data_IF_833734228006
#
_entry.id   IF_833734228006
#
_cell.length_a   1.000
_cell.length_b   1.000
_cell.length_c   1.000
_cell.angle_alpha   90.00
_cell.angle_beta   90.00
_cell.angle_gamma   90.00
#
_symmetry.space_group_name_H-M   'P 1'
#
loop_
_entity.id
_entity.type
_entity.pdbx_description
1 polymer ?
#
# COMPACT_ATOMS: atom_id res chain seq x y z
N UNK A 1 -49.97 -15.98 -27.63
CA UNK A 1 -49.74 -15.32 -26.47
C UNK A 1 -48.46 -15.52 -25.95
N UNK A 2 -47.79 -14.12 -26.72
CA UNK A 2 -46.76 -14.27 -26.55
C UNK A 2 -46.32 -13.40 -25.43
N UNK A 3 -45.74 -13.63 -24.27
CA UNK A 3 -45.35 -12.83 -22.93
C UNK A 3 -44.24 -11.79 -23.61
N UNK A 4 -44.63 -10.80 -22.30
CA UNK A 4 -43.75 -9.73 -22.96
C UNK A 4 -42.59 -9.35 -21.93
N UNK A 5 -42.12 -10.61 -21.47
CA UNK A 5 -41.02 -10.00 -20.38
C UNK A 5 -39.67 -10.36 -21.72
N UNK A 6 -39.62 -10.94 -22.55
CA UNK A 6 -38.44 -11.34 -23.47
C UNK A 6 -37.41 -9.87 -23.72
N UNK A 7 -38.50 -8.68 -23.97
CA UNK A 7 -37.75 -7.53 -24.21
C UNK A 7 -36.63 -6.94 -23.28
N UNK A 8 -37.15 -6.70 -22.35
CA UNK A 8 -36.56 -6.40 -20.92
C UNK A 8 -35.42 -6.93 -20.54
N UNK A 9 -35.47 -8.14 -20.66
CA UNK A 9 -34.10 -8.96 -20.35
C UNK A 9 -33.25 -9.01 -21.38
N UNK A 10 -33.19 -8.95 -22.93
CA UNK A 10 -32.85 -8.69 -23.69
C UNK A 10 -32.26 -7.23 -24.04
N UNK A 11 -32.84 -6.55 -23.79
CA UNK A 11 -32.17 -4.84 -22.89
C UNK A 11 -31.11 -5.23 -21.88
N UNK A 12 -31.68 -5.75 -20.62
CA UNK A 12 -30.83 -6.30 -19.58
C UNK A 12 -28.95 -6.87 -20.14
N UNK A 13 -29.32 -7.91 -21.10
CA UNK A 13 -28.08 -8.60 -21.17
C UNK A 13 -27.43 -7.94 -22.43
N UNK A 14 -28.28 -7.06 -23.31
CA UNK A 14 -27.74 -6.37 -24.29
C UNK A 14 -26.33 -5.08 -23.38
N UNK A 15 -26.95 -4.29 -22.53
CA UNK A 15 -26.74 -3.76 -21.25
C UNK A 15 -25.22 -4.39 -20.82
N UNK A 16 -25.41 -5.36 -20.31
CA UNK A 16 -24.02 -6.14 -19.45
C UNK A 16 -23.20 -6.48 -20.60
N UNK A 17 -22.82 -6.64 -22.02
CA UNK A 17 -22.25 -6.39 -22.74
C UNK A 17 -21.74 -4.89 -22.94
N UNK A 18 -20.32 -4.40 -22.05
CA UNK A 18 -19.93 -3.40 -22.73
C UNK A 18 -19.16 -3.73 -24.31
N UNK A 19 -19.36 -3.15 -25.41
CA UNK A 19 -18.91 -3.65 -26.12
C UNK A 19 -17.47 -3.59 -26.27
N UNK A 20 -17.05 -4.65 -27.11
CA UNK A 20 -15.73 -4.79 -27.01
C UNK A 20 -15.13 -3.38 -27.54
N UNK A 21 -15.57 -3.10 -28.43
CA UNK A 21 -15.20 -1.56 -28.96
C UNK A 21 -15.03 -0.56 -27.38
N UNK A 22 -15.92 -0.06 -27.03
CA UNK A 22 -16.03 0.66 -25.59
C UNK A 22 -14.55 0.62 -24.95
N UNK A 23 -14.52 -0.68 -24.20
CA UNK A 23 -13.18 -0.68 -23.56
C UNK A 23 -12.38 -1.06 -24.28
N UNK A 24 -12.01 -1.18 -25.42
CA UNK A 24 -10.40 -0.73 -25.98
C UNK A 24 -10.67 1.27 -26.48
N UNK A 25 -11.17 1.75 -26.14
CA UNK A 25 -11.66 2.84 -26.41
C UNK A 25 -11.57 3.97 -24.70
N UNK A 26 -11.79 3.13 -23.83
CA UNK A 26 -12.30 3.71 -22.39
C UNK A 26 -10.43 3.66 -21.64
N UNK A 27 -9.90 2.18 -21.90
CA UNK A 27 -8.79 1.65 -21.02
C UNK A 27 -7.79 2.77 -21.74
N UNK A 28 -7.40 2.74 -22.72
CA UNK A 28 -6.03 3.64 -23.44
C UNK A 28 -6.64 5.51 -22.66
N UNK A 29 -8.07 5.51 -23.02
CA UNK A 29 -8.25 7.08 -22.01
C UNK A 29 -7.82 7.31 -21.11
N UNK A 30 -8.41 5.92 -20.22
CA UNK A 30 -7.89 6.38 -18.85
C UNK A 30 -6.22 6.50 -18.59
N UNK A 31 -5.74 5.65 -19.06
CA UNK A 31 -4.02 5.68 -18.95
C UNK A 31 -3.61 7.33 -19.35
N UNK A 32 -3.98 7.46 -20.79
CA UNK A 32 -3.83 8.48 -20.83
C UNK A 32 -4.19 10.19 -20.04
N UNK A 33 -5.56 10.25 -19.30
CA UNK A 33 -5.96 10.71 -17.94
C UNK A 33 -4.69 10.70 -16.93
N UNK A 34 -4.41 9.49 -16.80
CA UNK A 34 -3.89 9.09 -15.66
C UNK A 34 -1.80 9.72 -15.46
N UNK A 35 -1.89 9.97 -17.14
CA UNK A 35 -0.24 10.50 -17.06
C UNK A 35 -0.55 12.11 -17.20
N UNK A 36 -1.75 12.41 -18.12
CA UNK A 36 -1.57 14.02 -17.57
C UNK A 36 -2.25 14.25 -16.51
N UNK A 37 -2.86 13.86 -15.48
CA UNK A 37 -3.07 13.94 -14.01
C UNK A 37 -1.86 13.85 -13.22
N UNK A 38 -1.02 13.15 -13.90
CA UNK A 38 0.44 12.87 -13.12
C UNK A 38 1.52 14.50 -13.06
N UNK A 39 1.09 15.04 -14.77
CA UNK A 39 1.79 15.69 -15.31
C UNK A 39 1.27 17.12 -14.70
N UNK A 40 0.22 17.11 -14.26
CA UNK A 40 -0.58 17.89 -13.66
C UNK A 40 -0.17 17.90 -11.96
N UNK A 41 -0.23 17.16 -11.44
CA UNK A 41 0.29 16.92 -10.02
C UNK A 41 1.88 17.43 -9.74
N UNK A 42 2.89 17.11 -10.96
CA UNK A 42 3.95 17.36 -10.91
C UNK A 42 3.81 19.31 -10.95
N UNK A 43 3.17 20.16 -11.57
CA UNK A 43 3.33 21.15 -11.44
C UNK A 43 2.38 22.00 -10.39
N UNK A 44 1.36 21.47 -10.19
CA UNK A 44 0.60 21.68 -8.97
C UNK A 44 0.59 21.03 -7.57
N UNK A 45 1.42 20.40 -7.12
CA UNK A 45 1.92 19.69 -6.03
C UNK A 45 0.83 18.84 -5.58
N UNK A 46 -0.17 18.62 -6.51
CA UNK A 46 -1.78 18.65 -6.15
C UNK A 46 -1.74 16.31 -6.08
N UNK A 47 -1.89 15.52 -5.31
CA UNK A 47 -1.28 14.63 -5.54
C UNK A 47 -2.51 13.83 -6.83
N UNK A 48 -1.97 13.22 -7.58
CA UNK A 48 -2.38 12.64 -8.61
C UNK A 48 -3.22 11.82 -8.51
N UNK A 49 -3.10 10.84 -7.08
CA UNK A 49 -3.87 9.74 -6.68
C UNK A 49 -5.51 10.47 -6.40
N UNK A 50 -5.43 11.76 -5.76
CA UNK A 50 -7.47 12.61 -5.38
C UNK A 50 -7.53 12.54 -6.51
N UNK A 51 -7.21 13.11 -7.77
CA UNK A 51 -7.81 13.42 -8.86
C UNK A 51 -8.44 11.65 -10.21
N UNK A 52 -7.48 10.84 -9.39
CA UNK A 52 -7.75 9.36 -10.02
C UNK A 52 -8.82 9.10 -9.49
N UNK A 53 -9.32 9.08 -7.87
CA UNK A 53 -10.46 9.03 -6.98
C UNK A 53 -11.60 9.38 -7.53
N UNK A 54 -11.36 11.16 -7.37
CA UNK A 54 -12.40 11.82 -8.13
C UNK A 54 -12.69 11.40 -9.71
N UNK A 55 -11.92 11.39 -10.29
CA UNK A 55 -12.50 11.00 -11.69
C UNK A 55 -13.23 9.74 -11.47
N UNK A 56 -12.96 8.53 -10.63
CA UNK A 56 -13.81 7.49 -10.36
C UNK A 56 -15.13 7.99 -9.79
N UNK A 57 -15.12 8.58 -8.80
CA UNK A 57 -16.30 9.22 -8.22
C UNK A 57 -17.54 9.70 -9.03
N UNK A 58 -16.55 10.45 -10.31
CA UNK A 58 -17.58 11.26 -11.32
C UNK A 58 -17.93 10.27 -12.38
N UNK A 59 -17.62 9.12 -12.46
CA UNK A 59 -17.86 8.20 -13.39
C UNK A 59 -18.57 7.72 -13.20
N UNK A 60 -19.14 6.74 -11.41
CA UNK A 60 -19.92 6.37 -10.34
C UNK A 60 -21.35 7.65 -10.68
N UNK A 61 -21.11 8.77 -10.41
CA UNK A 61 -22.47 9.61 -10.61
C UNK A 61 -22.46 9.40 -11.88
N UNK A 62 -22.30 9.54 -12.84
CA UNK A 62 -22.62 9.64 -14.58
C UNK A 62 -23.23 8.20 -14.23
N UNK A 63 -22.77 7.17 -14.11
CA UNK A 63 -23.22 5.89 -14.50
C UNK A 63 -24.55 5.95 -13.76
N UNK A 64 -24.57 6.12 -12.67
CA UNK A 64 -25.82 5.51 -11.45
C UNK A 64 -27.43 6.94 -12.31
N UNK A 65 -26.23 8.17 -12.68
CA UNK A 65 -28.10 9.06 -12.96
C UNK A 65 -28.20 8.00 -14.81
N UNK A 66 -27.85 7.16 -15.07
CA UNK A 66 -28.30 6.05 -16.37
C UNK A 66 -28.91 5.09 -15.45
N UNK A 67 -29.09 5.22 -14.28
CA UNK A 67 -29.70 3.54 -14.03
C UNK A 67 -28.58 2.46 -13.56
N UNK A 68 -27.75 2.34 -13.32
CA UNK A 68 -25.87 1.66 -13.76
C UNK A 68 -26.00 1.71 -12.49
N UNK A 69 -26.35 0.61 -11.14
CA UNK A 69 -26.09 0.58 -10.14
C UNK A 69 -25.09 -0.62 -9.24
N UNK A 70 -25.22 -1.37 -10.19
CA UNK A 70 -24.55 -3.14 -9.81
C UNK A 70 -23.32 -3.50 -10.70
N UNK A 71 -22.60 -2.91 -10.00
CA UNK A 71 -20.72 -3.13 -10.42
C UNK A 71 -20.10 -4.67 -9.89
N UNK A 72 -21.15 -5.86 -9.36
CA UNK A 72 -20.70 -6.65 -8.48
C UNK A 72 -19.04 -7.11 -9.14
N UNK A 73 -18.55 -7.08 -10.24
CA UNK A 73 -16.82 -7.37 -10.72
C UNK A 73 -16.15 -6.21 -9.79
N UNK A 74 -16.33 -5.70 -9.46
CA UNK A 74 -15.50 -4.77 -8.33
C UNK A 74 -15.18 -5.33 -7.02
N UNK A 75 -16.11 -6.03 -6.98
CA UNK A 75 -15.68 -6.35 -5.56
C UNK A 75 -14.68 -7.50 -5.31
N UNK A 76 -14.71 -8.29 -6.14
CA UNK A 76 -13.30 -9.01 -6.27
C UNK A 76 -12.02 -8.30 -7.36
N UNK A 77 -12.81 -7.45 -8.53
CA UNK A 77 -11.28 -6.85 -9.07
C UNK A 77 -10.30 -5.69 -7.66
N UNK A 78 -11.38 -5.04 -7.54
CA UNK A 78 -10.42 -3.82 -6.93
C UNK A 78 -9.52 -4.66 -5.60
N UNK A 79 -9.92 -5.77 -4.67
CA UNK A 79 -8.68 -6.36 -4.10
C UNK A 79 -7.82 -7.15 -4.33
N UNK A 80 -7.69 -7.98 -6.02
CA UNK A 80 -6.77 -8.05 -6.65
C UNK A 80 -5.79 -7.29 -7.39
N UNK A 81 -6.69 -6.09 -7.76
CA UNK A 81 -5.63 -4.65 -8.29
C UNK A 81 -4.90 -4.36 -7.13
N UNK A 82 -5.81 -4.09 -6.18
CA UNK A 82 -5.29 -4.06 -4.74
C UNK A 82 -3.83 -4.50 -4.59
N UNK A 83 -4.26 -5.77 -4.12
CA UNK A 83 -2.57 -7.24 -3.62
C UNK A 83 -1.53 -6.69 -4.71
N UNK A 84 -1.87 -6.68 -6.15
CA UNK A 84 -0.38 -6.73 -7.05
C UNK A 84 -0.04 -5.46 -6.94
N UNK A 85 -1.03 -4.71 -6.53
CA UNK A 85 -0.45 -3.17 -6.49
C UNK A 85 0.48 -2.76 -5.38
N UNK A 86 0.13 -3.20 -4.06
CA UNK A 86 0.87 -3.94 -2.65
C UNK A 86 2.19 -3.83 -2.55
N UNK A 87 2.15 -5.40 -3.85
CA UNK A 87 3.34 -5.96 -4.33
C UNK A 87 4.12 -4.87 -4.96
N UNK A 88 4.07 -4.44 -6.08
CA UNK A 88 4.88 -3.55 -7.26
C UNK A 88 4.96 -2.27 -6.26
N UNK A 89 4.48 -1.40 -5.51
CA UNK A 89 4.24 -0.71 -4.76
C UNK A 89 6.03 -0.75 -3.57
N UNK A 90 5.31 -1.83 -3.12
CA UNK A 90 7.04 -2.36 -1.80
C UNK A 90 7.86 -2.98 -2.71
N UNK A 91 7.62 -3.48 -3.82
CA UNK A 91 8.98 -3.54 -4.84
C UNK A 91 9.84 -2.15 -4.89
N UNK A 92 9.25 -1.81 -5.95
CA UNK A 92 9.38 -0.19 -6.20
C UNK A 92 10.51 0.87 -4.82
N UNK A 93 9.50 0.14 -3.78
CA UNK A 93 9.95 1.43 -3.24
C UNK A 93 11.40 0.69 -2.55
N UNK A 94 11.30 -0.58 -2.33
CA UNK A 94 12.53 -1.05 -2.10
C UNK A 94 13.50 -1.09 -3.01
N UNK A 95 13.71 -0.94 -3.77
CA UNK A 95 14.64 -0.99 -5.34
C UNK A 95 15.27 0.41 -5.17
N UNK A 96 14.36 1.47 -4.11
CA UNK A 96 14.82 2.65 -4.11
C UNK A 96 15.70 2.60 -3.43
N UNK A 97 15.70 2.22 -2.48
CA UNK A 97 16.37 2.09 -1.44
C UNK A 97 17.65 1.77 -1.15
N UNK A 98 18.66 2.91 -1.35
CA UNK A 98 20.37 2.79 -1.13
C UNK A 98 20.68 2.58 0.33
N UNK A 99 21.49 1.66 0.38
CA UNK A 99 22.01 1.09 2.06
C UNK A 99 23.16 1.68 1.67
N UNK A 100 23.83 2.70 1.87
CA UNK A 100 25.27 3.10 1.88
C UNK A 100 25.75 3.85 3.45
N UNK A 101 27.14 3.93 3.98
CA UNK A 101 27.50 3.98 5.51
C UNK A 101 27.13 5.42 5.53
N UNK A 102 27.26 6.34 4.20
CA UNK A 102 26.93 7.49 4.80
C UNK A 102 25.94 7.80 4.87
N UNK A 103 24.67 7.10 4.47
CA UNK A 103 23.04 7.18 4.98
C UNK A 103 22.69 6.67 5.79
N UNK A 104 23.58 5.92 6.82
CA UNK A 104 23.21 5.12 8.11
C UNK A 104 22.36 6.19 8.92
N UNK A 105 22.95 7.12 9.42
CA UNK A 105 21.98 8.56 10.21
C UNK A 105 20.79 8.94 9.86
N UNK A 106 20.39 9.35 8.73
CA UNK A 106 19.29 9.04 7.96
C UNK A 106 18.39 8.39 7.75
N UNK A 107 18.87 6.43 7.43
CA UNK A 107 18.36 5.21 7.91
C UNK A 107 17.63 5.19 9.06
N UNK A 108 18.42 5.66 10.19
CA UNK A 108 18.53 5.34 11.36
C UNK A 108 17.02 6.02 12.27
N UNK A 109 16.92 7.15 11.89
CA UNK A 109 16.23 8.35 12.08
C UNK A 109 14.92 8.62 11.50
N UNK A 110 14.96 7.72 9.97
CA UNK A 110 13.73 7.21 9.11
C UNK A 110 13.02 5.90 9.97
N UNK A 111 13.65 5.24 10.15
CA UNK A 111 13.37 4.14 10.80
C UNK A 111 12.68 4.42 12.18
N UNK A 112 13.65 4.98 13.56
CA UNK A 112 13.12 5.46 14.26
C UNK A 112 12.00 6.08 14.11
N UNK A 113 11.37 7.54 13.39
CA UNK A 113 10.35 8.00 13.08
C UNK A 113 8.98 7.05 12.74
N UNK A 114 9.70 6.39 12.00
CA UNK A 114 8.19 5.43 10.92
C UNK A 114 8.16 4.65 12.76
N UNK A 115 8.82 3.80 13.04
CA UNK A 115 8.06 3.40 14.59
C UNK A 115 7.14 3.95 15.24
N UNK A 116 8.55 5.14 15.99
CA UNK A 116 7.58 6.16 17.11
C UNK A 116 6.44 6.48 16.45
N UNK A 117 6.30 6.97 15.63
CA UNK A 117 4.90 8.14 15.07
C UNK A 117 3.72 6.72 14.61
N UNK A 118 4.15 5.82 14.18
CA UNK A 118 3.13 4.69 13.96
C UNK A 118 2.64 4.18 15.13
N UNK A 119 3.69 3.60 16.25
CA UNK A 119 3.16 3.39 17.85
C UNK A 119 2.05 4.10 18.55
N UNK A 120 2.59 5.01 18.46
CA UNK A 120 1.95 6.15 19.12
C UNK A 120 0.37 6.96 18.44
N UNK A 121 0.45 7.07 16.81
CA UNK A 121 -0.87 6.56 16.23
C UNK A 121 -1.82 5.28 16.70
N UNK A 122 -1.03 4.52 16.71
CA UNK A 122 -1.89 3.39 16.98
C UNK A 122 -2.73 3.45 18.11
N UNK A 123 -1.81 3.76 19.12
CA UNK A 123 -2.19 3.69 20.68
C UNK A 123 -3.62 4.84 20.81
N UNK A 124 -3.07 5.78 19.89
CA UNK A 124 -4.26 7.27 20.41
C UNK A 124 -5.30 7.18 19.52
N UNK A 125 -5.24 6.43 18.63
CA UNK A 125 -6.31 6.76 17.34
C UNK A 125 -7.56 4.98 18.15
N UNK A 126 -6.68 4.27 18.61
CA UNK A 126 -7.45 2.85 18.80
C UNK A 126 -8.12 3.24 20.26
N UNK A 127 -7.47 4.20 21.13
CA UNK A 127 -7.99 4.76 22.83
C UNK A 127 -9.07 5.42 22.00
N UNK A 128 -9.26 6.74 21.21
CA UNK A 128 -10.40 7.17 20.42
C UNK A 128 -11.45 6.25 19.94
N UNK A 129 -11.38 5.25 19.11
CA UNK A 129 -12.12 4.20 18.82
C UNK A 129 -12.48 3.11 19.82
N UNK A 130 -12.14 3.17 20.80
CA UNK A 130 -12.21 2.28 21.99
C UNK A 130 -13.23 3.25 22.92
N UNK A 131 -12.91 4.62 23.47
CA UNK A 131 -13.65 5.29 24.07
C UNK A 131 -15.02 6.29 23.81
N UNK A 132 -14.87 6.75 22.47
CA UNK A 132 -15.34 7.34 21.70
C UNK A 132 -16.41 6.63 20.75
N UNK A 133 -16.47 6.10 20.07
CA UNK A 133 -16.94 5.50 19.12
C UNK A 133 -17.60 4.10 19.66
N UNK A 134 -16.86 2.91 20.84
CA UNK A 134 -16.92 2.20 22.10
C UNK A 134 -17.18 0.91 21.26
N UNK A 135 -16.07 1.00 20.17
CA UNK A 135 -15.27 -0.45 19.79
C UNK A 135 -14.99 -1.35 20.67
N UNK A 136 -14.49 -2.41 20.87
CA UNK A 136 -14.24 -3.52 21.79
C UNK A 136 -12.59 -2.95 21.27
N UNK A 137 -11.48 -2.94 22.18
CA UNK A 137 -10.09 -2.85 22.29
C UNK A 137 -9.51 -3.33 21.15
N UNK A 138 -9.04 -4.70 20.91
CA UNK A 138 -8.90 -5.31 19.90
C UNK A 138 -9.16 -4.92 18.48
N UNK A 139 -10.83 -4.41 18.01
CA UNK A 139 -11.07 -3.93 17.06
C UNK A 139 -10.54 -2.63 16.79
N UNK A 140 -10.29 -2.13 18.07
CA UNK A 140 -9.76 -0.57 17.64
C UNK A 140 -8.85 -0.86 17.29
N UNK A 141 -8.10 -1.40 18.07
CA UNK A 141 -6.38 -1.51 17.53
C UNK A 141 -6.05 -1.51 15.52
N UNK A 142 -7.14 -2.67 15.51
CA UNK A 142 -6.33 -3.20 14.22
C UNK A 142 -7.61 -2.00 13.49
N UNK A 143 -8.99 -1.21 13.36
CA UNK A 143 -9.03 -0.26 12.96
C UNK A 143 -7.81 0.74 12.98
N UNK A 144 -6.81 0.63 13.80
CA UNK A 144 -6.32 2.11 13.84
C UNK A 144 -4.91 1.83 12.88
N UNK A 145 -4.51 0.40 12.97
CA UNK A 145 -2.72 0.61 11.89
C UNK A 145 -3.39 0.58 10.94
N UNK A 146 -4.53 0.74 10.04
CA UNK A 146 -4.68 1.23 8.54
C UNK A 146 -4.20 2.34 8.79
N UNK A 147 -5.36 3.38 9.30
CA UNK A 147 -5.34 4.74 9.60
C UNK A 147 -3.83 5.64 9.93
N UNK A 148 -2.81 4.77 10.80
CA UNK A 148 -1.93 5.50 10.97
C UNK A 148 -0.68 5.20 10.26
N UNK A 149 -0.47 4.48 9.12
CA UNK A 149 0.39 4.22 8.09
C UNK A 149 0.64 5.42 7.51
N UNK A 150 2.27 5.77 7.17
CA UNK A 150 1.84 6.58 6.37
C UNK A 150 2.55 6.18 4.67
N UNK A 151 1.86 6.21 3.61
CA UNK A 151 2.51 5.32 2.62
C UNK A 151 3.11 6.79 1.49
N UNK A 152 4.20 5.42 1.11
CA UNK A 152 5.87 5.63 0.29
C UNK A 152 5.07 5.98 -0.84
N UNK A 153 3.51 5.04 -1.74
CA UNK A 153 3.32 5.52 -2.84
C UNK A 153 2.48 7.12 -2.88
N UNK A 154 2.60 7.38 -2.07
CA UNK A 154 2.08 9.19 -2.29
C UNK A 154 2.72 10.07 -1.82
N UNK A 155 3.48 9.86 -0.81
CA UNK A 155 4.87 10.78 -0.03
C UNK A 155 6.04 11.10 -0.53
N UNK A 156 6.18 9.32 -1.28
CA UNK A 156 7.56 9.75 -2.52
C UNK A 156 7.54 10.42 -3.23
N UNK A 157 6.41 10.91 -4.62
CA UNK A 157 6.63 11.71 -5.28
C UNK A 157 5.76 12.89 -4.77
N UNK A 158 5.24 12.82 -3.78
CA UNK A 158 4.75 14.48 -3.10
C UNK A 158 6.47 15.26 -2.72
N UNK A 159 7.19 14.35 -2.08
CA UNK A 159 8.46 15.23 -2.05
C UNK A 159 9.41 15.72 -2.74
N UNK A 160 9.38 15.39 -3.74
CA UNK A 160 10.10 16.06 -4.84
C UNK A 160 10.60 17.69 -5.23
N UNK A 161 10.23 18.47 -4.42
CA UNK A 161 10.06 19.62 -4.04
C UNK A 161 10.99 20.15 -2.69
N UNK A 162 11.25 19.22 -1.61
CA UNK A 162 12.08 19.30 -1.07
C UNK A 162 13.72 19.17 -1.13
N UNK A 163 13.87 19.66 0.00
CA UNK A 163 15.63 19.39 0.02
C UNK A 163 16.28 17.74 0.15
N UNK A 164 17.15 17.38 -0.52
CA UNK A 164 17.97 15.55 -0.40
C UNK A 164 17.58 15.45 0.68
N UNK A 165 18.11 16.53 1.83
CA UNK A 165 18.10 15.20 3.25
C UNK A 165 16.61 15.11 3.64
N UNK A 166 15.40 15.96 3.15
CA UNK A 166 14.35 15.74 3.90
C UNK A 166 13.47 14.98 3.02
N UNK A 167 13.59 15.16 1.53
CA UNK A 167 13.41 14.29 0.91
C UNK A 167 13.94 12.40 0.96
N UNK A 168 15.16 12.54 1.27
CA UNK A 168 15.44 10.94 1.66
C UNK A 168 14.81 10.65 2.98
N UNK A 169 14.58 11.72 3.60
CA UNK A 169 13.71 11.39 4.87
C UNK A 169 12.56 10.72 5.04
N UNK A 170 11.72 11.24 3.95
CA UNK A 170 10.50 11.04 4.06
C UNK A 170 10.43 9.48 2.90
N UNK A 171 11.21 9.67 2.07
CA UNK A 171 11.98 7.73 1.79
C UNK A 171 11.87 7.00 2.72
N UNK A 172 12.69 7.25 3.59
CA UNK A 172 12.72 5.89 4.44
C UNK A 172 11.78 5.96 5.51
N UNK A 173 11.27 6.98 6.24
CA UNK A 173 10.07 6.96 6.93
C UNK A 173 8.75 6.19 6.78
N UNK A 174 8.44 7.11 4.93
CA UNK A 174 7.15 6.53 4.73
C UNK A 174 7.56 4.35 4.07
N UNK A 175 8.71 4.18 4.13
CA UNK A 175 8.86 3.07 3.44
C UNK A 175 8.89 1.94 4.78
N UNK A 176 9.69 2.19 5.45
CA UNK A 176 9.33 1.44 6.85
C UNK A 176 8.09 1.98 7.44
N UNK A 177 7.31 3.03 7.45
CA UNK A 177 5.65 3.09 8.09
C UNK A 177 5.04 1.92 7.50
N UNK A 178 4.83 1.62 6.25
CA UNK A 178 4.34 0.91 5.31
C UNK A 178 4.80 -0.78 5.66
N UNK A 179 5.87 -1.17 6.26
CA UNK A 179 6.41 -2.47 6.16
C UNK A 179 5.78 -3.11 7.67
N UNK A 180 6.11 -1.87 8.59
CA UNK A 180 5.98 -1.49 10.13
C UNK A 180 4.37 -1.96 10.72
N UNK A 181 3.88 -1.22 9.64
CA UNK A 181 2.19 -1.14 9.53
C UNK A 181 1.63 -2.57 8.99
N UNK A 182 2.46 -3.18 7.67
CA UNK A 182 1.21 -4.27 7.48
C UNK A 182 1.96 -5.51 8.40
N UNK A 183 3.27 -5.30 9.37
CA UNK A 183 3.98 -6.33 10.09
C UNK A 183 2.69 -6.25 11.09
N UNK A 184 2.46 -5.12 12.21
CA UNK A 184 1.22 -4.95 12.80
C UNK A 184 0.26 -5.40 12.75
N UNK A 185 -0.11 -4.78 11.38
CA UNK A 185 -2.05 -5.27 10.97
C UNK A 185 -1.92 -6.93 10.91
N UNK A 186 -1.26 -7.85 10.28
CA UNK A 186 -1.15 -9.48 9.83
C UNK A 186 -0.53 -9.88 11.88
N UNK A 187 -0.06 -9.22 12.36
CA UNK A 187 0.42 -9.86 13.81
C UNK A 187 -1.23 -9.66 14.30
N UNK A 188 -1.72 -8.56 14.76
CA UNK A 188 -2.58 -8.07 15.63
C UNK A 188 -4.07 -8.48 15.05
N UNK A 189 -4.32 -8.82 13.39
CA UNK A 189 -5.80 -9.75 13.19
C UNK A 189 -5.46 -11.06 13.61
N UNK A 190 -3.96 -11.84 13.65
CA UNK A 190 -3.72 -13.62 14.05
C UNK A 190 -4.60 -13.57 15.22
N UNK A 191 -3.83 -11.97 16.54
CA UNK A 191 -4.25 -12.18 17.45
C UNK A 191 -5.62 -12.64 17.96
N UNK A 192 -6.36 -11.46 16.78
CA UNK A 192 -7.59 -11.88 17.08
C UNK A 192 -8.75 -12.79 17.22
N UNK A 193 -7.72 -13.39 16.16
CA UNK A 193 -8.44 -14.65 15.53
C UNK A 193 -8.33 -16.29 16.60
N UNK A 194 -7.29 -15.70 17.17
CA UNK A 194 -6.75 -16.85 18.16
C UNK A 194 -7.43 -16.64 19.48
N UNK A 195 -8.50 -15.53 19.83
CA UNK A 195 -9.02 -14.65 20.86
C UNK A 195 -7.64 -14.53 22.08
N UNK A 196 -6.41 -14.04 21.59
CA UNK A 196 -5.27 -13.86 22.38
C UNK A 196 -4.77 -12.60 22.76
N UNK A 197 -4.23 -12.18 23.70
CA UNK A 197 -3.78 -10.70 24.14
C UNK A 197 -3.34 -10.27 22.89
N UNK A 198 -3.45 -8.89 22.45
CA UNK A 198 -2.49 -8.54 21.64
C UNK A 198 -1.48 -7.27 22.24
N UNK A 199 -1.14 -7.24 23.26
CA UNK A 199 -0.46 -6.54 24.50
C UNK A 199 0.39 -7.57 25.57
N UNK A 200 1.29 -7.76 25.67
CA UNK A 200 1.64 -8.63 26.48
C UNK A 200 3.41 -8.86 26.42
N UNK A 201 3.76 -9.70 27.06
CA UNK A 201 5.17 -10.24 27.00
C UNK A 201 4.98 -10.85 26.00
N UNK A 202 4.41 -11.90 26.17
CA UNK A 202 4.05 -12.93 25.59
C UNK A 202 4.18 -12.64 24.11
N UNK A 203 3.60 -11.76 23.61
CA UNK A 203 2.92 -11.15 22.64
C UNK A 203 4.14 -10.69 21.72
N UNK A 204 4.85 -10.02 22.22
CA UNK A 204 5.85 -9.34 21.84
C UNK A 204 7.10 -10.04 20.96
N UNK A 205 7.70 -11.19 22.19
CA UNK A 205 8.27 -12.06 21.86
C UNK A 205 8.27 -12.81 20.98
N UNK A 206 6.59 -13.60 20.67
CA UNK A 206 6.01 -14.05 19.59
C UNK A 206 6.36 -13.33 17.98
N UNK A 207 5.97 -12.00 18.36
CA UNK A 207 6.10 -10.88 17.17
C UNK A 207 8.17 -10.51 16.90
N UNK A 208 8.73 -10.47 17.96
CA UNK A 208 10.02 -10.71 17.63
C UNK A 208 9.95 -12.11 16.47
N UNK A 209 9.98 -12.90 17.11
CA UNK A 209 10.31 -13.98 16.68
C UNK A 209 10.12 -14.41 15.68
N UNK A 210 8.31 -14.22 15.08
CA UNK A 210 8.02 -14.12 13.40
C UNK A 210 8.50 -13.08 12.50
N UNK A 211 9.20 -11.82 13.03
CA UNK A 211 9.97 -11.37 12.54
C UNK A 211 11.53 -11.93 11.80
N UNK A 212 11.63 -12.51 13.11
CA UNK A 212 13.44 -13.15 12.35
C UNK A 212 13.04 -13.76 11.89
N UNK A 213 11.86 -15.24 11.93
CA UNK A 213 11.70 -15.90 10.90
C UNK A 213 11.60 -15.94 9.55
N UNK A 214 10.52 -14.54 9.07
CA UNK A 214 10.31 -14.20 8.12
C UNK A 214 11.26 -13.28 7.23
N UNK A 215 12.42 -12.70 7.96
CA UNK A 215 14.04 -12.37 7.35
C UNK A 215 14.53 -13.45 6.94
N UNK A 216 14.64 -14.44 7.73
CA UNK A 216 15.28 -15.67 7.49
C UNK A 216 14.84 -16.45 6.37
N UNK A 217 13.48 -17.05 5.96
CA UNK A 217 12.83 -17.29 5.03
C UNK A 217 13.20 -16.37 3.44
N UNK A 218 12.86 -15.10 3.85
CA UNK A 218 13.10 -14.36 3.01
C UNK A 218 14.76 -13.95 2.17
N UNK A 219 15.58 -14.16 3.02
CA UNK A 219 16.83 -14.21 2.52
C UNK A 219 16.93 -15.48 1.57
N UNK A 220 16.50 -16.62 2.05
CA UNK A 220 16.67 -18.12 1.20
C UNK A 220 15.93 -17.77 0.20
N UNK A 221 14.62 -17.34 -0.08
CA UNK A 221 13.56 -17.00 -1.31
C UNK A 221 14.50 -15.79 -1.90
N UNK A 222 15.21 -14.81 -1.82
CA UNK A 222 15.62 -14.04 -2.19
C UNK A 222 16.91 -14.32 -3.01
N UNK A 223 17.81 -15.05 -2.39
CA UNK A 223 19.16 -15.79 -2.93
C UNK A 223 18.88 -16.88 -3.84
N UNK A 224 17.06 -17.99 -3.84
CA UNK A 224 16.64 -18.70 -4.82
C UNK A 224 16.51 -17.79 -6.15
N UNK A 225 15.64 -16.63 -6.18
CA UNK A 225 15.10 -16.02 -6.93
C UNK A 225 16.37 -15.57 -8.10
N UNK A 226 17.74 -14.80 -6.88
CA UNK A 226 18.14 -14.18 -8.08
C UNK A 226 19.05 -15.28 -8.35
N UNK A 227 19.55 -16.44 -8.01
CA UNK A 227 20.08 -17.45 -8.91
C UNK A 227 19.31 -17.85 -9.99
N UNK A 228 18.12 -17.83 -9.99
CA UNK A 228 17.04 -18.15 -11.07
C UNK A 228 17.28 -17.00 -12.16
N UNK A 229 17.11 -15.74 -11.70
CA UNK A 229 17.48 -14.65 -12.50
C UNK A 229 18.61 -14.98 -13.24
N UNK A 230 19.96 -15.17 -12.59
CA UNK A 230 21.49 -15.12 -13.72
C UNK A 230 21.21 -16.80 -14.68
N UNK A 231 20.35 -17.54 -14.40
CA UNK A 231 20.51 -18.97 -15.77
C UNK A 231 19.62 -18.02 -16.56
N UNK A 232 18.37 -17.26 -16.45
CA UNK A 232 17.53 -17.41 -17.25
C UNK A 232 18.12 -16.28 -18.80
N UNK A 233 18.49 -16.41 -19.76
CA UNK A 233 18.98 -15.63 -20.79
C UNK A 233 18.47 -15.25 -21.61
N UNK A 234 16.96 -15.30 -21.34
CA UNK A 234 16.17 -14.63 -21.91
C UNK A 234 15.51 -12.90 -21.77
N UNK A 235 15.50 -11.51 -22.34
CA UNK A 235 15.21 -10.66 -22.32
C UNK A 235 14.23 -10.56 -21.74
N UNK A 236 13.36 -11.19 -21.32
CA UNK A 236 11.62 -11.37 -20.60
C UNK A 236 11.57 -11.74 -19.14
N UNK A 237 12.71 -10.73 -18.40
CA UNK A 237 12.84 -11.61 -17.24
C UNK A 237 11.64 -10.88 -15.96
N UNK A 238 11.22 -9.93 -16.56
CA UNK A 238 10.91 -9.05 -15.35
C UNK A 238 9.45 -9.76 -15.43
N UNK A 239 8.60 -10.25 -15.57
CA UNK A 239 7.26 -10.34 -15.17
C UNK A 239 7.33 -12.26 -14.97
N UNK A 240 8.44 -12.81 -15.52
CA UNK A 240 8.66 -14.40 -14.70
C UNK A 240 8.91 -13.95 -12.85
N UNK A 241 9.93 -12.83 -12.70
CA UNK A 241 10.01 -12.52 -11.34
C UNK A 241 8.96 -12.03 -10.66
N UNK A 242 8.39 -10.96 -11.37
CA UNK A 242 6.93 -10.68 -10.72
C UNK A 242 5.76 -11.74 -10.63
N UNK A 243 5.54 -12.73 -11.51
CA UNK A 243 4.97 -13.91 -10.73
C UNK A 243 5.18 -14.91 -10.16
N UNK A 244 6.68 -14.84 -9.73
CA UNK A 244 7.30 -15.68 -8.55
C UNK A 244 7.44 -15.07 -7.43
N UNK A 245 7.51 -13.89 -7.44
CA UNK A 245 6.84 -12.92 -6.29
C UNK A 245 5.75 -12.88 -5.65
N UNK A 246 4.54 -12.51 -6.88
CA UNK A 246 3.09 -13.08 -5.98
C UNK A 246 3.42 -14.17 -5.72
N UNK A 247 3.51 -15.47 -6.03
CA UNK A 247 3.64 -16.24 -6.13
C UNK A 247 4.24 -16.69 -4.82
N UNK A 248 5.01 -16.41 -4.10
CA UNK A 248 5.79 -16.47 -3.04
C UNK A 248 4.92 -15.38 -1.80
N UNK A 249 4.79 -14.28 -2.47
CA UNK A 249 3.81 -13.33 -1.15
C UNK A 249 2.37 -14.55 -1.21
N UNK A 250 1.50 -14.87 -2.10
CA UNK A 250 0.27 -15.81 -1.46
C UNK A 250 0.94 -17.08 -0.76
N UNK A 251 1.56 -17.87 -1.12
CA UNK A 251 2.59 -19.16 -0.35
C UNK A 251 2.67 -18.60 1.06
N UNK A 252 3.42 -17.43 1.44
CA UNK A 252 4.16 -16.98 2.22
C UNK A 252 2.70 -16.41 3.42
N UNK A 253 1.67 -15.66 2.41
CA UNK A 253 0.36 -15.40 3.39
C UNK A 253 -0.63 -16.28 3.73
N UNK A 254 -0.91 -17.50 3.33
CA UNK A 254 -1.99 -18.74 3.07
C UNK A 254 -0.97 -19.67 3.75
N UNK A 255 0.22 -20.31 3.18
CA UNK A 255 0.38 -21.31 4.17
C UNK A 255 1.24 -20.97 5.59
N UNK A 256 2.13 -20.15 5.30
CA UNK A 256 3.15 -19.87 6.31
C UNK A 256 2.22 -18.22 7.44
N UNK A 257 1.47 -18.44 7.20
CA UNK A 257 0.54 -17.26 7.77
C UNK A 257 1.92 -16.17 8.26
N UNK A 258 2.83 -15.72 7.32
CA UNK A 258 4.29 -14.81 7.39
C UNK A 258 3.22 -13.63 7.03
N UNK A 259 4.21 -12.50 7.41
CA UNK A 259 3.68 -11.09 6.65
C UNK A 259 4.77 -10.63 5.52
N UNK A 260 4.33 -11.31 4.05
CA UNK A 260 4.29 -11.83 2.98
C UNK A 260 5.11 -11.12 2.63
N UNK A 261 5.01 -9.38 2.82
CA UNK A 261 5.58 -8.47 1.71
C UNK A 261 6.94 -7.82 2.29
N UNK A 262 7.13 -8.11 3.40
CA UNK A 262 8.68 -8.19 3.77
C UNK A 262 9.76 -8.92 2.95
N UNK A 263 9.23 -10.20 2.46
CA UNK A 263 10.05 -11.11 1.80
C UNK A 263 10.24 -9.90 0.14
N UNK A 264 9.07 -9.64 -0.36
CA UNK A 264 8.98 -8.68 -1.06
C UNK A 264 10.02 -7.50 -1.21
N UNK A 265 9.79 -6.71 -0.49
CA UNK A 265 11.09 -5.66 0.29
C UNK A 265 12.28 -6.15 0.69
N UNK A 266 12.50 -7.48 1.25
CA UNK A 266 14.10 -8.23 1.40
C UNK A 266 14.46 -8.24 0.42
N UNK A 267 13.70 -8.77 -0.84
CA UNK A 267 13.72 -8.90 -2.46
C UNK A 267 14.40 -7.96 -3.30
N UNK A 268 13.82 -6.46 -3.12
CA UNK A 268 13.79 -5.25 -3.67
C UNK A 268 15.43 -4.88 -3.22
N UNK A 269 15.28 -4.51 -1.90
CA UNK A 269 16.59 -3.97 -1.31
C UNK A 269 17.96 -4.80 -1.83
N UNK A 270 17.77 -6.16 -1.77
CA UNK A 270 18.92 -7.35 -1.88
C UNK A 270 19.03 -6.99 -3.54
N UNK A 271 18.04 -6.69 -4.03
CA UNK A 271 18.41 -6.52 -5.65
C UNK A 271 19.07 -4.80 -6.17
N UNK A 272 18.62 -4.01 -5.43
CA UNK A 272 18.96 -2.80 -5.47
C UNK A 272 20.59 -2.34 -5.05
N UNK A 273 20.86 -3.76 -3.85
CA UNK A 273 21.74 -3.17 -3.17
C UNK A 273 23.43 -4.50 -3.07
N UNK A 274 23.04 -5.57 -3.90
CA UNK A 274 23.26 -6.72 -4.12
C UNK A 274 24.91 -6.35 -3.58
N UNK A 275 25.66 -5.58 -4.71
CA UNK A 275 27.00 -5.35 -4.71
C UNK A 275 27.85 -4.60 -3.35
N UNK A 276 26.93 -4.43 -2.79
CA UNK A 276 27.32 -3.84 -1.31
C UNK A 276 27.20 -4.88 -0.09
N UNK A 277 25.80 -5.41 -0.41
CA UNK A 277 25.78 -6.53 0.34
C UNK A 277 26.29 -7.92 0.94
N UNK A 278 26.75 -8.33 -0.35
CA UNK A 278 27.57 -9.40 -0.69
C UNK A 278 28.83 -9.67 0.35
N UNK A 279 28.94 -10.41 0.84
CA UNK A 279 30.40 -10.49 1.64
C UNK A 279 31.64 -10.71 0.60
N UNK A 280 32.80 -10.28 1.15
CA UNK A 280 34.01 -10.38 -0.14
C UNK A 280 33.77 -11.53 -0.20
N UNK A 281 34.09 -12.80 0.83
CA UNK A 281 34.40 -14.00 0.51
C UNK A 281 33.42 -14.93 -0.55
N UNK A 282 31.31 -14.37 -0.54
CA UNK A 282 31.05 -14.63 -1.40
C UNK A 282 30.58 -14.60 -2.54
N UNK A 283 31.66 -13.30 -2.93
CA UNK A 283 31.81 -13.11 -4.91
C UNK A 283 31.95 -13.49 -5.33
N UNK A 284 33.27 -15.00 -4.58
CA UNK A 284 33.81 -15.38 -5.84
C UNK A 284 32.45 -16.70 -6.33
N UNK A 285 32.03 -16.80 -5.29
CA UNK A 285 30.37 -18.23 -5.58
C UNK A 285 29.30 -17.54 -6.34
N UNK A 286 29.22 -16.24 -6.47
CA UNK A 286 28.08 -15.45 -6.75
C UNK A 286 28.69 -14.72 -8.22
N UNK A 287 28.62 -15.18 -9.29
CA UNK A 287 28.75 -14.55 -10.18
C UNK A 287 28.32 -13.02 -10.65
N UNK A 288 28.67 -12.08 -10.35
CA UNK A 288 28.15 -10.78 -10.28
C UNK A 288 28.10 -9.93 -11.61
N UNK A 289 29.01 -10.86 -12.19
CA UNK A 289 29.24 -10.59 -13.84
C UNK A 289 28.04 -10.58 -14.68
N UNK A 290 27.08 -11.19 -14.58
CA UNK A 290 26.04 -11.86 -15.18
C UNK A 290 24.94 -10.65 -15.44
N UNK A 291 24.28 -10.36 -13.94
CA UNK A 291 23.45 -9.13 -14.47
C UNK A 291 23.90 -7.98 -13.93
N UNK A 292 24.36 -7.09 -15.42
CA UNK A 292 24.62 -6.13 -15.86
C UNK A 292 23.65 -4.83 -15.02
N UNK A 293 24.28 -3.93 -14.34
CA UNK A 293 23.88 -2.59 -14.38
C UNK A 293 22.59 -2.03 -15.41
N UNK A 294 22.80 -2.83 -16.80
CA UNK A 294 21.93 -2.22 -17.44
C UNK A 294 20.75 -3.00 -17.16
N UNK A 295 20.47 -5.00 -16.64
CA UNK A 295 19.34 -5.33 -16.45
C UNK A 295 18.56 -5.20 -15.43
N UNK A 296 18.87 -4.30 -14.41
CA UNK A 296 18.58 -3.58 -13.05
C UNK A 296 17.99 -2.43 -12.60
N UNK A 297 18.45 -1.91 -14.16
CA UNK A 297 18.08 -0.50 -14.57
C UNK A 297 16.52 -0.58 -15.28
N UNK A 298 16.78 -1.57 -16.94
CA UNK A 298 15.67 -2.03 -16.78
C UNK A 298 14.41 -3.20 -15.96
N UNK A 299 14.80 -3.36 -15.03
CA UNK A 299 13.77 -3.99 -13.83
C UNK A 299 13.27 -2.92 -12.73
N UNK A 300 14.16 -2.02 -12.91
CA UNK A 300 13.62 -0.91 -12.13
C UNK A 300 12.36 -0.17 -12.84
N UNK A 301 12.85 0.32 -13.88
CA UNK A 301 11.97 1.07 -14.98
C UNK A 301 10.70 0.62 -15.15
N UNK A 302 10.70 -1.12 -15.42
CA UNK A 302 9.14 -1.81 -15.81
C UNK A 302 8.50 -2.03 -14.03
N UNK A 303 9.13 -2.03 -13.40
CA UNK A 303 8.66 -2.21 -11.64
C UNK A 303 7.99 -0.55 -11.68
N UNK A 304 8.56 0.25 -12.25
CA UNK A 304 7.73 1.67 -11.60
C UNK A 304 6.98 1.86 -13.10
N UNK A 305 7.01 1.62 -14.17
CA UNK A 305 6.00 1.82 -15.53
C UNK A 305 4.78 0.33 -14.91
N UNK A 306 4.69 -0.62 -14.91
CA UNK A 306 4.05 -1.69 -13.63
C UNK A 306 3.03 -0.90 -12.57
N UNK A 307 3.99 -0.40 -11.45
CA UNK A 307 3.58 0.25 -10.31
C UNK A 307 2.55 1.47 -10.99
N UNK A 308 2.64 2.46 -11.66
CA UNK A 308 1.93 3.42 -11.95
C UNK A 308 0.61 2.99 -12.43
N UNK A 309 0.82 2.04 -13.54
CA UNK A 309 -0.30 1.41 -14.32
C UNK A 309 -1.42 0.79 -13.26
N UNK A 310 -1.13 -0.43 -12.48
CA UNK A 310 -1.80 -0.83 -11.35
C UNK A 310 -2.05 0.17 -10.43
N UNK A 311 -1.69 1.01 -10.22
CA UNK A 311 -1.66 2.00 -8.49
C UNK A 311 -3.35 3.20 -9.65
N UNK A 312 -2.87 3.52 -10.88
CA UNK A 312 -3.73 3.63 -11.75
C UNK A 312 -5.46 3.36 -11.48
N UNK A 313 -5.60 2.14 -11.65
CA UNK A 313 -6.83 1.25 -12.01
C UNK A 313 -7.29 1.53 -10.88
N UNK A 314 -6.20 0.86 -9.64
CA UNK A 314 -6.85 0.78 -8.35
C UNK A 314 -7.62 2.36 -8.12
N UNK A 315 -7.12 3.19 -8.03
CA UNK A 315 -7.58 4.05 -7.29
C UNK A 315 -8.45 4.53 -7.78
N UNK A 316 -9.07 4.73 -9.49
CA UNK A 316 -9.70 4.69 -9.96
C UNK A 316 -10.96 3.80 -9.77
N UNK A 317 -10.52 2.42 -9.84
CA UNK A 317 -11.99 1.30 -9.22
C UNK A 317 -12.50 1.66 -7.74
N UNK A 318 -11.36 1.70 -7.07
CA UNK A 318 -11.61 1.95 -5.80
C UNK A 318 -12.35 3.50 -5.45
N UNK A 319 -11.83 4.47 -6.11
CA UNK A 319 -13.22 5.85 -6.58
C UNK A 319 -14.53 5.34 -6.40
N UNK A 320 -14.68 4.94 -7.62
CA UNK A 320 -16.07 4.02 -8.72
C UNK A 320 -16.92 3.37 -7.70
N UNK A 321 -15.76 2.24 -7.08
CA UNK A 321 -16.92 1.81 -6.13
C UNK A 321 -17.71 1.88 -4.59
N UNK A 322 -17.16 3.69 -4.48
CA UNK A 322 -17.75 4.53 -3.82
C UNK A 322 -19.30 4.36 -3.82
N UNK A 323 -20.05 4.47 -3.19
CA UNK A 323 -21.67 5.08 -3.35
C UNK A 323 -21.81 6.02 -2.72
N UNK A 324 -22.33 7.31 -3.69
CA UNK A 324 -22.90 8.43 -3.65
C UNK A 324 -23.48 8.85 -2.35
N UNK A 325 -24.62 8.08 -2.18
CA UNK A 325 -25.12 8.59 -0.94
C UNK A 325 -23.98 8.60 0.59
N UNK A 326 -22.91 7.97 0.63
CA UNK A 326 -21.92 8.41 1.82
C UNK A 326 -20.91 9.37 1.44
N UNK A 327 -21.67 10.24 0.94
CA UNK A 327 -21.62 12.08 1.15
C UNK A 327 -22.38 12.54 1.75
N UNK A 328 -23.16 11.75 2.01
CA UNK A 328 -24.32 12.63 3.35
C UNK A 328 -24.23 12.38 4.31
N UNK A 329 -23.60 11.51 4.78
CA UNK A 329 -23.16 11.13 6.17
C UNK A 329 -22.62 11.85 7.10
N UNK A 330 -22.83 12.79 7.90
CA UNK A 330 -21.58 13.77 8.75
C UNK A 330 -20.54 13.06 9.62
N UNK A 331 -21.31 11.75 10.01
CA UNK A 331 -20.32 10.92 11.14
C UNK A 331 -18.89 10.51 10.63
N UNK A 332 -18.75 9.80 9.67
CA UNK A 332 -17.42 10.12 8.91
C UNK A 332 -16.56 11.11 8.82
N UNK A 333 -16.80 12.38 8.64
CA UNK A 333 -16.43 13.13 8.74
C UNK A 333 -15.65 13.84 10.08
N UNK A 334 -16.32 13.52 10.98
CA UNK A 334 -16.24 13.85 12.23
C UNK A 334 -15.21 13.44 12.88
N UNK A 335 -15.10 11.50 12.76
CA UNK A 335 -14.49 10.75 12.86
C UNK A 335 -12.68 10.82 12.35
N UNK A 336 -13.48 10.95 10.69
CA UNK A 336 -12.07 11.33 9.91
C UNK A 336 -11.05 12.51 10.18
N UNK A 337 -11.92 13.91 11.00
CA UNK A 337 -11.24 14.82 10.72
C UNK A 337 -10.62 14.73 12.11
N UNK A 338 -11.30 13.77 13.17
CA UNK A 338 -10.49 13.99 14.49
C UNK A 338 -8.68 12.68 14.41
N UNK A 339 -9.18 11.78 13.95
CA UNK A 339 -7.96 10.89 13.82
C UNK A 339 -6.79 11.79 12.57
N UNK A 340 -7.00 12.76 11.59
CA UNK A 340 -6.14 13.20 11.20
C UNK A 340 -5.67 14.54 12.07
N UNK A 341 -6.25 15.17 12.92
CA UNK A 341 -5.88 15.83 14.06
C UNK A 341 -5.28 15.46 15.10
N UNK A 342 -5.31 13.94 15.30
CA UNK A 342 -4.20 13.25 16.51
C UNK A 342 -3.19 12.66 15.46
N UNK A 343 -3.11 12.52 14.59
CA UNK A 343 -2.42 12.25 13.60
C UNK A 343 -1.03 13.56 13.45
N UNK A 344 -1.52 14.41 12.60
CA UNK A 344 -0.93 15.45 12.66
C UNK A 344 -0.16 16.09 13.81
N UNK A 345 -0.80 16.06 14.90
CA UNK A 345 -0.38 16.42 16.38
C UNK A 345 0.66 15.65 17.01
N UNK A 346 0.95 14.51 16.54
CA UNK A 346 1.48 13.84 16.93
C UNK A 346 2.88 14.30 16.26
N UNK A 347 2.88 13.83 14.93
CA UNK A 347 3.73 14.16 13.97
C UNK A 347 4.19 15.53 14.45
N UNK A 348 3.57 16.72 14.57
CA UNK A 348 4.31 17.71 15.36
C UNK A 348 4.80 17.92 15.99
N UNK A 349 4.66 17.60 17.64
CA UNK A 349 5.60 16.59 18.29
C UNK A 349 6.84 16.27 18.29
N UNK A 350 6.49 15.00 17.39
CA UNK A 350 7.86 14.21 17.28
C UNK A 350 9.27 15.07 16.24
N UNK A 351 8.73 15.77 15.18
CA UNK A 351 9.29 16.63 14.58
C UNK A 351 10.18 17.95 15.46
N UNK A 352 9.12 18.78 16.46
CA UNK A 352 9.65 19.51 17.75
C UNK A 352 10.63 19.03 18.62
N UNK A 353 10.75 17.74 18.95
CA UNK A 353 10.96 17.00 20.31
C UNK A 353 12.14 16.62 19.67
N UNK A 354 12.18 16.16 18.66
CA UNK A 354 12.96 14.91 18.07
C UNK A 354 13.80 15.38 17.24
N UNK A 355 13.50 16.06 16.20
CA UNK A 355 14.43 16.29 14.84
C UNK A 355 14.98 17.88 15.27
N UNK A 356 14.08 19.11 15.80
CA UNK A 356 14.68 19.94 16.39
C UNK A 356 15.55 20.72 15.20
N UNK A 357 14.67 20.48 14.04
CA UNK A 357 15.45 21.28 12.91
C UNK A 357 14.75 22.31 12.05
N UNK A 358 15.20 23.62 11.98
CA UNK A 358 13.82 24.25 11.20
C UNK A 358 14.06 23.66 9.85
N UNK A 359 14.48 23.58 8.90
CA UNK A 359 14.37 22.69 7.76
C UNK A 359 13.68 21.80 7.67
N UNK A 360 13.23 21.09 9.06
CA UNK A 360 12.39 19.82 9.07
C UNK A 360 11.09 19.90 8.86
N UNK A 361 10.81 21.67 8.95
CA UNK A 361 8.95 22.27 9.45
C UNK A 361 8.25 21.44 8.26
N UNK A 362 9.17 21.61 6.80
CA UNK A 362 7.71 21.13 5.59
C UNK A 362 7.42 19.73 5.86
N UNK A 363 8.55 18.94 6.28
CA UNK A 363 8.02 17.28 7.22
C UNK A 363 6.78 17.02 7.48
N UNK A 364 6.27 18.20 8.31
CA UNK A 364 5.08 17.94 8.78
C UNK A 364 4.14 18.04 7.78
N UNK A 365 3.63 18.24 6.83
CA UNK A 365 2.50 18.14 6.09
C UNK A 365 2.79 16.74 5.10
N UNK A 366 4.11 15.95 4.80
CA UNK A 366 4.08 15.02 4.77
C UNK A 366 3.81 13.43 5.45
N UNK A 367 2.50 13.76 5.48
CA UNK A 367 2.15 12.01 6.22
C UNK A 367 0.88 11.90 5.71
N UNK A 368 0.79 11.16 4.12
CA UNK A 368 -0.66 11.01 3.29
C UNK A 368 -0.35 9.69 3.85
N UNK A 369 -2.08 9.09 3.48
CA UNK A 369 -2.71 8.03 3.07
C UNK A 369 -2.45 7.55 2.03
N UNK A 370 -2.67 6.17 1.15
CA UNK A 370 -2.88 5.87 0.54
C UNK A 370 -3.29 4.40 0.22
N UNK A 371 -2.81 3.53 -0.78
CA UNK A 371 -2.99 2.39 -1.33
C UNK A 371 -2.94 1.32 -0.36
N UNK A 372 -1.89 1.45 0.22
CA UNK A 372 -1.73 0.44 1.58
C UNK A 372 -3.12 0.39 3.14
N UNK A 373 -3.02 1.90 3.40
CA UNK A 373 -4.41 1.84 4.24
C UNK A 373 -5.34 1.53 3.62
N UNK A 374 -5.91 1.70 2.47
CA UNK A 374 -7.13 1.22 1.79
C UNK A 374 -7.21 -0.27 1.94
N UNK A 375 -6.13 -0.75 1.10
CA UNK A 375 -6.15 -2.30 1.32
C UNK A 375 -6.13 -2.86 2.89
N UNK A 376 -5.86 -2.19 3.63
CA UNK A 376 -5.86 -3.25 4.74
C UNK A 376 -6.94 -2.95 5.47
N UNK A 377 -7.61 -1.63 5.39
CA UNK A 377 -8.80 -1.60 5.81
C UNK A 377 -10.08 -2.31 5.00
N UNK A 378 -9.95 -2.52 4.20
CA UNK A 378 -11.12 -3.30 3.73
C UNK A 378 -10.97 -4.40 3.63
N UNK A 379 -10.02 -4.88 3.71
CA UNK A 379 -9.41 -6.78 4.10
C UNK A 379 -9.88 -6.82 5.43
N UNK A 380 -9.91 -5.81 6.39
CA UNK A 380 -10.55 -6.26 8.35
C UNK A 380 -12.08 -7.18 7.77
N UNK A 381 -12.80 -6.54 6.37
CA UNK A 381 -14.30 -7.19 6.40
C UNK A 381 -14.02 -9.17 6.29
N UNK A 382 -12.30 -9.32 5.65
CA UNK A 382 -12.53 -10.75 5.33
C UNK A 382 -12.14 -11.61 6.68
N UNK A 383 -11.66 -10.84 7.76
CA UNK A 383 -11.78 -12.08 9.04
C UNK A 383 -12.56 -12.15 9.84
N UNK A 384 -12.70 -13.00 10.71
CA UNK A 384 -14.32 -12.89 11.34
C UNK A 384 -13.40 -12.54 12.95
N UNK A 385 -13.73 -11.47 12.93
CA UNK A 385 -13.30 -10.31 13.79
C UNK A 385 -14.84 -9.80 14.18
N UNK A 386 -15.02 -9.81 15.25
CA UNK A 386 -16.98 -9.83 15.85
C UNK A 386 -17.30 -8.13 15.07
N UNK A 387 -18.12 -8.92 13.97
CA UNK A 387 -18.97 -8.36 13.47
C UNK A 387 -20.17 -7.03 13.50
N UNK A 388 -20.21 -6.91 15.24
CA UNK A 388 -21.04 -5.81 16.00
C UNK A 388 -20.77 -4.63 15.64
N UNK A 389 -19.65 -4.22 15.66
CA UNK A 389 -19.55 -2.43 15.41
C UNK A 389 -18.08 -2.30 14.10
N UNK A 390 -18.36 -2.23 13.07
CA UNK A 390 -17.78 -1.86 11.87
C UNK A 390 -17.64 -0.51 11.87
N UNK A 391 -15.98 0.43 11.76
CA UNK A 391 -15.82 1.26 11.48
C UNK A 391 -16.61 1.62 9.91
N UNK A 392 -17.07 2.50 9.80
CA UNK A 392 -17.66 2.52 8.17
C UNK A 392 -16.47 3.00 7.32
N UNK A 393 -16.45 2.68 6.10
CA UNK A 393 -15.15 2.47 5.17
C UNK A 393 -15.22 3.87 4.58
N UNK A 394 -16.21 4.91 4.70
CA UNK A 394 -16.56 5.77 4.47
C UNK A 394 -15.63 6.94 5.36
N UNK A 395 -15.05 6.61 6.20
CA UNK A 395 -13.99 7.53 7.44
C UNK A 395 -12.75 7.46 6.20
N UNK A 396 -12.31 6.28 5.29
CA UNK A 396 -11.03 6.16 4.65
C UNK A 396 -11.47 7.77 3.63
N UNK A 397 -12.51 8.36 2.77
CA UNK A 397 -12.63 9.19 2.01
C UNK A 397 -12.59 11.05 2.85
N UNK A 398 -12.16 10.78 4.01
CA UNK A 398 -11.86 11.70 4.72
C UNK A 398 -10.18 11.74 5.23
N UNK A 399 -9.53 10.50 5.50
CA UNK A 399 -8.39 10.67 5.81
C UNK A 399 -7.62 10.59 4.69
#
# INVERSE_FOLDING_TARGET
ICYPINCLQIYFIKLAYMDVSSILIVLPLLIIFSYLFDIFARRTKFPSVILLVLTGIIARFITSLYGYDNFAFLDNLVPVLGTIGLILIVLEAAIELEIKKEKTEIIIKGFLAALIILVINIVLVSLFFNQVIGLPYPTSVIYAIPLSIISSAVAIPSATGLITKNKEFVVYESTFSDILGIMFFYYCIRQAEKGEALIGIEPIITLIGQIFLIIIISIAITYLLFQLIQRIEHHVKFFLILALLILAYEIGKDFLKLPSLVLIFIFGIFLSNFTNLIPKGLKKYIKTDKVGKSDLHEFHLLTAESTFLVRTFFFLFFGFSIPIESFIEFEPYIIGATVLLIMYGIRYFYLVLVLNDEDSKPLLYFSPRGLITILLFLSISDYDIQKSNIVDEKVLLVI
#
